data_IF_304989869307
#
_entry.id   IF_304989869307
#
_cell.length_a   1.000
_cell.length_b   1.000
_cell.length_c   1.000
_cell.angle_alpha   90.00
_cell.angle_beta   90.00
_cell.angle_gamma   90.00
#
_symmetry.space_group_name_H-M   'P 1'
#
loop_
_entity.id
_entity.type
_entity.pdbx_description
1 polymer ?
#
# COMPACT_ATOMS: atom_id res chain seq x y z
N UNK A 1 -3.71 -1.94 11.86
CA UNK A 1 -5.57 -2.55 11.23
C UNK A 1 -6.03 -1.84 12.54
N UNK A 2 -6.73 -2.50 13.47
CA UNK A 2 -7.55 -2.66 14.56
C UNK A 2 -7.64 -1.20 15.22
N UNK A 3 -6.42 -0.86 15.42
CA UNK A 3 -6.13 1.15 15.70
C UNK A 3 -6.95 1.97 14.68
N UNK A 4 -6.28 1.63 13.36
CA UNK A 4 -7.27 2.32 12.34
C UNK A 4 -8.51 2.50 12.66
N UNK A 5 -8.83 1.19 12.09
CA UNK A 5 -10.66 0.82 12.37
C UNK A 5 -11.31 1.82 13.18
N UNK A 6 -10.61 1.88 14.46
CA UNK A 6 -11.40 1.95 15.78
C UNK A 6 -11.48 3.87 15.77
N UNK A 7 -10.36 4.46 15.18
CA UNK A 7 -10.41 5.94 14.41
C UNK A 7 -11.20 6.11 13.66
N UNK A 8 -11.45 5.40 12.60
CA UNK A 8 -12.39 5.60 11.59
C UNK A 8 -13.83 5.69 11.74
N UNK A 9 -14.10 4.64 12.85
CA UNK A 9 -15.36 4.46 13.24
C UNK A 9 -15.80 5.81 14.50
N UNK A 10 -15.13 6.08 14.93
CA UNK A 10 -15.28 6.98 16.18
C UNK A 10 -15.28 8.35 15.74
N UNK A 11 -14.55 8.68 14.57
CA UNK A 11 -14.07 9.71 13.50
C UNK A 11 -15.54 10.57 12.71
N UNK A 12 -15.61 9.66 11.83
CA UNK A 12 -17.24 9.34 11.06
C UNK A 12 -18.32 9.01 11.12
N UNK A 13 -18.27 8.15 12.53
CA UNK A 13 -19.58 7.77 13.06
C UNK A 13 -20.34 6.70 12.21
N UNK A 14 -19.30 5.94 11.59
CA UNK A 14 -19.60 4.85 10.53
C UNK A 14 -19.07 3.04 11.65
N UNK A 15 -20.03 2.02 11.42
CA UNK A 15 -19.58 0.91 12.12
C UNK A 15 -18.56 0.66 11.23
N UNK A 16 -16.84 0.15 11.36
CA UNK A 16 -16.02 -0.23 10.62
C UNK A 16 -15.67 -1.61 11.39
N UNK A 17 -15.76 -2.43 10.24
CA UNK A 17 -14.32 -3.72 10.84
C UNK A 17 -14.18 -4.22 9.92
N UNK A 18 -12.12 -4.81 10.70
CA UNK A 18 -11.88 -5.27 9.33
C UNK A 18 -11.22 -6.79 9.21
N UNK A 19 -11.02 -6.85 7.65
CA UNK A 19 -11.21 -8.29 7.22
C UNK A 19 -9.86 -8.84 6.67
N UNK A 20 -9.64 -10.12 7.08
CA UNK A 20 -8.49 -10.47 6.00
C UNK A 20 -9.06 -11.60 5.15
N UNK A 21 -7.92 -11.34 3.98
CA UNK A 21 -8.19 -12.75 3.09
C UNK A 21 -7.49 -13.80 3.53
N UNK A 22 -6.49 -13.96 4.54
CA UNK A 22 -6.12 -15.30 4.76
C UNK A 22 -5.54 -14.54 6.41
N UNK A 23 -6.72 -14.97 7.22
CA UNK A 23 -6.45 -14.80 8.32
C UNK A 23 -7.64 -14.52 9.06
N UNK A 24 -7.62 -14.01 10.61
CA UNK A 24 -8.52 -13.67 11.61
C UNK A 24 -8.73 -11.99 11.87
N UNK A 25 -9.31 -10.95 11.95
CA UNK A 25 -11.06 -11.32 11.84
C UNK A 25 -10.88 -11.95 10.09
N UNK A 26 -11.36 -13.12 9.73
CA UNK A 26 -11.98 -13.20 7.67
C UNK A 26 -13.40 -12.55 7.58
N UNK A 27 -13.35 -12.47 6.41
CA UNK A 27 -14.50 -11.83 5.41
C UNK A 27 -15.83 -12.02 6.08
N UNK A 28 -15.95 -13.09 6.03
CA UNK A 28 -17.56 -13.86 6.63
C UNK A 28 -17.47 -12.67 8.18
N UNK A 29 -17.00 -13.24 8.81
CA UNK A 29 -17.15 -12.43 10.43
C UNK A 29 -17.19 -11.43 9.91
N UNK A 30 -16.62 -10.49 9.61
CA UNK A 30 -16.78 -8.90 9.05
C UNK A 30 -18.11 -8.64 9.27
N UNK A 31 -19.02 -9.34 7.79
CA UNK A 31 -20.16 -8.75 7.25
C UNK A 31 -21.14 -9.32 8.44
N UNK A 32 -20.97 -10.60 9.29
CA UNK A 32 -21.65 -10.75 10.10
C UNK A 32 -21.88 -9.65 11.15
N UNK A 33 -20.45 -9.68 11.52
CA UNK A 33 -20.57 -8.53 12.89
C UNK A 33 -21.31 -7.23 12.71
N UNK A 34 -20.86 -6.76 11.06
CA UNK A 34 -21.69 -5.07 10.82
C UNK A 34 -23.19 -5.50 10.47
N UNK A 35 -23.89 -6.54 10.02
CA UNK A 35 -25.04 -6.52 10.06
C UNK A 35 -25.49 -6.76 11.64
N UNK A 36 -24.99 -7.46 12.24
CA UNK A 36 -24.95 -8.04 13.96
C UNK A 36 -25.09 -6.02 14.77
N UNK A 37 -24.68 -5.74 13.90
CA UNK A 37 -24.28 -3.87 14.69
C UNK A 37 -24.95 -3.27 14.36
N UNK A 38 -25.36 -3.37 12.59
CA UNK A 38 -26.52 -2.24 12.03
C UNK A 38 -27.51 -2.85 11.35
N UNK A 39 -28.98 -2.90 11.98
CA UNK A 39 -29.88 -3.89 11.88
C UNK A 39 -30.33 -3.21 10.57
N UNK A 40 -30.42 -1.78 10.26
CA UNK A 40 -30.67 -1.47 9.14
C UNK A 40 -29.70 -0.33 8.52
N UNK A 41 -28.33 -1.84 8.04
CA UNK A 41 -27.69 -1.76 6.80
C UNK A 41 -27.85 -1.61 6.01
N UNK A 42 -27.79 -0.43 4.71
CA UNK A 42 -28.12 0.05 3.70
C UNK A 42 -27.27 -0.48 2.30
N UNK A 43 -25.81 0.04 3.04
CA UNK A 43 -24.79 0.10 2.12
C UNK A 43 -23.54 -0.91 3.33
N UNK A 44 -22.92 -1.49 2.16
CA UNK A 44 -20.87 -1.62 2.93
C UNK A 44 -20.09 -1.80 1.77
N UNK A 45 -19.03 -0.69 2.63
CA UNK A 45 -18.14 -0.31 0.95
C UNK A 45 -16.98 -0.97 1.88
N UNK A 46 -16.81 -2.43 0.75
CA UNK A 46 -14.78 -2.64 1.43
C UNK A 46 -14.22 -1.87 0.72
N UNK A 47 -13.21 -1.26 1.43
CA UNK A 47 -11.88 -0.50 1.28
C UNK A 47 -10.58 -1.64 1.21
N UNK A 48 -10.27 -1.78 0.06
CA UNK A 48 -8.77 -2.53 0.14
C UNK A 48 -7.85 -1.77 0.74
N UNK A 49 -7.00 -2.61 1.26
CA UNK A 49 -5.89 -2.06 2.29
C UNK A 49 -4.91 -1.89 1.04
N UNK A 50 -4.79 -2.33 -0.23
CA UNK A 50 -3.92 -2.22 -1.35
C UNK A 50 -4.37 -0.95 -2.63
N UNK A 51 -3.30 0.19 -2.84
CA UNK A 51 -3.85 1.04 -3.63
C UNK A 51 -3.68 0.28 -4.52
N UNK A 52 -2.95 -0.15 -5.07
CA UNK A 52 -2.57 -0.73 -6.41
C UNK A 52 -2.84 -2.23 -6.84
N UNK A 53 -3.66 -2.17 -7.88
CA UNK A 53 -4.29 -3.47 -8.09
C UNK A 53 -3.27 -4.78 -8.51
N UNK A 54 -3.44 -6.10 -7.72
CA UNK A 54 -2.95 -6.81 -8.12
C UNK A 54 -4.00 -7.97 -8.38
N UNK A 55 -3.73 -9.33 -9.20
CA UNK A 55 -4.24 -10.59 -8.77
C UNK A 55 -4.65 -10.98 -7.87
N UNK A 56 -3.24 -11.37 -7.06
CA UNK A 56 -2.52 -11.62 -6.07
C UNK A 56 -3.16 -11.46 -4.39
N UNK A 57 -3.94 -10.02 -4.59
CA UNK A 57 -4.08 -9.21 -3.49
C UNK A 57 -5.71 -9.00 -3.68
N UNK A 58 -5.72 -7.58 -4.68
CA UNK A 58 -7.41 -6.97 -5.17
C UNK A 58 -8.25 -8.45 -5.77
N UNK A 59 -7.88 -8.96 -6.81
CA UNK A 59 -8.80 -10.16 -7.24
C UNK A 59 -9.18 -11.52 -6.34
N UNK A 60 -8.38 -11.69 -5.50
CA UNK A 60 -8.13 -13.11 -4.72
C UNK A 60 -9.64 -12.29 -3.79
N UNK A 61 -9.06 -11.36 -2.91
CA UNK A 61 -10.25 -10.79 -2.19
C UNK A 61 -11.36 -10.42 -2.77
N UNK A 62 -11.72 -9.80 -4.19
CA UNK A 62 -12.71 -9.95 -4.84
C UNK A 62 -13.48 -10.90 -4.71
N UNK A 63 -13.01 -11.97 -5.05
CA UNK A 63 -13.53 -13.31 -5.63
C UNK A 63 -13.96 -13.85 -4.60
N UNK A 64 -13.25 -13.54 -3.25
CA UNK A 64 -14.08 -14.25 -2.12
C UNK A 64 -14.84 -13.78 -1.33
N UNK A 65 -14.99 -12.20 -1.69
CA UNK A 65 -16.14 -11.34 -0.97
C UNK A 65 -17.32 -11.90 -1.80
N UNK A 66 -17.34 -12.21 -3.07
CA UNK A 66 -18.24 -12.36 -4.41
C UNK A 66 -18.99 -13.35 -3.65
N UNK A 67 -17.91 -14.89 -3.53
CA UNK A 67 -18.16 -16.39 -2.63
C UNK A 67 -19.15 -16.14 -1.35
N UNK A 68 -18.57 -15.33 -1.03
CA UNK A 68 -19.48 -15.42 0.68
C UNK A 68 -20.54 -14.88 0.07
N UNK A 69 -20.83 -13.44 -0.70
CA UNK A 69 -21.91 -12.56 -0.48
C UNK A 69 -22.66 -13.12 -1.32
N UNK A 70 -22.66 -14.01 -2.24
CA UNK A 70 -23.49 -14.28 -2.50
C UNK A 70 -24.17 -15.89 -2.09
N UNK A 71 -23.84 -16.60 -0.99
CA UNK A 71 -24.11 -17.60 -0.47
C UNK A 71 -25.88 -17.39 -0.07
N UNK A 72 -26.08 -15.88 0.38
CA UNK A 72 -27.45 -16.02 1.17
C UNK A 72 -27.60 -14.23 0.40
N UNK A 73 -29.33 -14.57 0.85
CA UNK A 73 -29.76 -12.84 0.29
C UNK A 73 -29.04 -11.65 1.49
N UNK A 74 -28.43 -10.60 1.03
CA UNK A 74 -28.45 -9.32 2.15
C UNK A 74 -29.25 -8.23 1.69
N UNK A 75 -29.54 -7.71 2.98
CA UNK A 75 -30.51 -6.40 2.35
C UNK A 75 -29.78 -5.20 2.44
N UNK A 76 -28.42 -5.06 1.90
CA UNK A 76 -27.24 -3.73 1.61
C UNK A 76 -27.23 -4.66 0.28
N UNK A 77 -26.47 -3.18 0.12
CA UNK A 77 -26.07 -3.10 -1.30
C UNK A 77 -24.10 -3.03 -0.41
N UNK A 78 -23.31 -3.51 -1.72
CA UNK A 78 -22.04 -4.04 -1.83
C UNK A 78 -21.00 -2.84 -2.65
N UNK A 79 -20.57 -2.30 -2.29
CA UNK A 79 -19.33 -1.43 -2.94
C UNK A 79 -17.85 -1.91 -2.56
N UNK A 80 -17.44 -1.98 -3.62
CA UNK A 80 -15.78 -2.41 -3.74
C UNK A 80 -15.08 -0.97 -4.14
N UNK A 81 -14.36 -0.43 -3.72
CA UNK A 81 -13.70 0.64 -3.95
C UNK A 81 -12.22 0.53 -4.26
N UNK A 82 -12.48 0.67 -5.82
CA UNK A 82 -11.57 0.42 -6.80
C UNK A 82 -9.83 0.83 -6.38
N UNK A 83 -9.22 0.45 -7.12
CA UNK A 83 -7.62 0.64 -7.15
C UNK A 83 -7.40 2.30 -6.89
N UNK A 84 -6.86 3.03 -6.40
CA UNK A 84 -6.84 4.27 -5.43
C UNK A 84 -5.25 4.83 -5.58
N UNK A 85 -4.58 4.04 -6.16
CA UNK A 85 -2.89 4.21 -6.18
C UNK A 85 -2.34 5.89 -6.94
N UNK A 86 -3.41 6.67 -7.53
CA UNK A 86 -3.20 7.57 -8.50
C UNK A 86 -4.58 8.92 -7.58
N UNK A 87 -5.24 8.49 -6.80
CA UNK A 87 -6.46 9.43 -6.08
C UNK A 87 -5.66 10.79 -5.53
N UNK A 88 -5.76 11.84 -5.71
CA UNK A 88 -5.63 12.94 -4.73
C UNK A 88 -5.33 13.03 -3.63
N UNK A 89 -6.39 12.56 -2.70
CA UNK A 89 -6.48 12.00 -1.34
C UNK A 89 -5.60 11.29 -0.54
N UNK A 90 -5.08 10.28 -1.50
CA UNK A 90 -3.88 9.06 -1.03
C UNK A 90 -2.50 9.37 -1.06
N UNK A 91 -2.85 10.33 -2.76
CA UNK A 91 -1.15 10.85 -3.04
C UNK A 91 -0.91 11.98 -1.64
N UNK A 92 -1.93 12.68 -0.92
CA UNK A 92 -1.69 13.95 -0.63
C UNK A 92 -1.27 13.30 1.18
N UNK A 93 -2.12 12.33 1.33
CA UNK A 93 -1.84 12.04 2.92
C UNK A 93 -0.35 11.18 2.56
N UNK A 94 -0.07 10.30 1.78
CA UNK A 94 1.48 10.02 1.22
C UNK A 94 2.79 10.92 1.10
N UNK A 95 2.46 12.09 0.92
CA UNK A 95 3.58 13.02 0.52
C UNK A 95 3.08 13.88 2.02
N UNK A 96 2.09 14.12 2.45
CA UNK A 96 2.42 15.13 4.14
C UNK A 96 2.87 13.68 5.07
N UNK A 97 2.94 12.60 4.66
CA UNK A 97 3.19 11.92 6.27
C UNK A 97 4.62 11.72 6.06
N UNK A 98 5.15 12.03 4.91
CA UNK A 98 6.22 11.55 4.66
C UNK A 98 7.01 12.54 4.50
N UNK A 99 7.24 13.41 4.15
CA UNK A 99 8.05 15.12 4.04
C UNK A 99 8.86 15.30 5.21
N UNK A 100 8.43 14.70 6.95
CA UNK A 100 9.69 14.98 7.51
C UNK A 100 10.79 14.37 7.46
N UNK A 101 9.87 12.93 6.79
CA UNK A 101 11.03 12.11 6.72
C UNK A 101 12.60 12.15 5.46
N UNK A 102 12.18 13.46 4.95
CA UNK A 102 12.73 13.33 3.65
C UNK A 102 14.29 14.63 3.62
N UNK A 103 14.31 15.19 5.13
CA UNK A 103 15.10 16.06 4.96
C UNK A 103 16.82 15.31 5.20
N UNK A 104 17.36 16.05 3.99
CA UNK A 104 18.91 16.11 4.17
C UNK A 104 19.16 14.19 3.50
N UNK A 105 18.69 13.85 2.99
CA UNK A 105 18.92 12.72 2.17
C UNK A 105 19.14 12.70 0.51
N UNK A 106 20.38 11.82 -0.02
CA UNK A 106 20.52 12.16 -1.17
C UNK A 106 19.57 11.35 -2.27
N UNK A 107 19.02 10.46 -1.87
CA UNK A 107 17.84 9.59 -2.53
C UNK A 107 17.11 9.19 -2.03
N UNK A 108 15.84 9.48 -2.34
CA UNK A 108 14.62 9.02 -2.16
C UNK A 108 14.49 7.30 -2.97
N UNK A 109 14.18 6.58 -2.29
CA UNK A 109 13.89 4.68 -3.06
C UNK A 109 12.50 4.51 -2.42
N UNK A 110 11.86 4.49 -3.57
CA UNK A 110 10.22 3.77 -2.91
C UNK A 110 10.38 2.21 -3.28
N UNK A 111 9.74 1.85 -2.70
CA UNK A 111 9.76 -0.03 -2.65
C UNK A 111 8.58 -0.17 -2.48
N UNK A 112 8.08 -1.67 -3.77
CA UNK A 112 6.90 -2.35 -3.52
C UNK A 112 7.44 -3.92 -3.83
N UNK A 113 6.05 -4.61 -3.02
CA UNK A 113 6.67 -6.17 -3.33
C UNK A 113 6.52 -6.47 -4.70
N UNK A 114 7.65 -7.35 -4.63
CA UNK A 114 7.97 -7.79 -6.22
C UNK A 114 6.97 -8.75 -6.76
N UNK A 115 6.78 -8.94 -7.96
CA UNK A 115 5.75 -9.92 -8.47
C UNK A 115 6.55 -10.80 -9.77
N UNK A 116 6.02 -11.84 -9.80
CA UNK A 116 6.09 -13.09 -10.86
C UNK A 116 6.15 -12.34 -12.03
N UNK A 117 7.32 -12.42 -13.28
CA UNK A 117 7.34 -10.83 -14.32
C UNK A 117 6.08 -11.68 -15.00
N UNK A 118 6.17 -12.84 -15.24
CA UNK A 118 4.87 -13.63 -16.29
C UNK A 118 3.39 -12.88 -15.86
N UNK A 119 3.16 -13.32 -14.38
CA UNK A 119 1.87 -12.56 -13.66
C UNK A 119 1.87 -11.14 -14.41
N UNK A 120 2.94 -10.70 -13.99
CA UNK A 120 2.41 -8.88 -14.92
C UNK A 120 2.49 -8.56 -16.14
N UNK A 121 3.33 -9.89 -17.24
CA UNK A 121 2.88 -9.60 -17.87
C UNK A 121 1.52 -10.18 -19.18
N UNK A 122 0.58 -10.65 -18.09
CA UNK A 122 -0.56 -11.45 -18.56
C UNK A 122 -1.64 -10.22 -18.37
N UNK A 123 -1.21 -9.48 -16.64
CA UNK A 123 -2.37 -8.78 -16.22
C UNK A 123 -2.44 -7.55 -17.46
N UNK A 124 -0.88 -6.84 -17.52
CA UNK A 124 -0.85 -5.51 -18.46
C UNK A 124 -1.68 -5.53 -19.53
N UNK A 125 -1.61 -6.53 -20.50
CA UNK A 125 -2.58 -6.31 -21.76
C UNK A 125 -3.65 -6.37 -21.18
N UNK A 126 -4.46 -6.49 -20.69
CA UNK A 126 -5.74 -6.28 -19.90
C UNK A 126 -6.11 -4.91 -19.89
N UNK A 127 -5.04 -3.90 -19.74
CA UNK A 127 -5.41 -2.51 -19.65
C UNK A 127 -4.68 -1.86 -18.39
N UNK A 128 -4.40 -0.65 -18.47
CA UNK A 128 -3.62 0.19 -17.65
C UNK A 128 -3.63 -0.06 -16.06
N UNK A 129 -5.05 -0.05 -15.69
CA UNK A 129 -5.77 -0.26 -14.96
C UNK A 129 -5.10 -1.73 -13.99
N UNK A 130 -5.04 -2.51 -14.68
CA UNK A 130 -4.49 -3.88 -14.08
C UNK A 130 -3.13 -4.07 -14.37
N UNK A 131 -2.02 -3.02 -14.81
CA UNK A 131 -0.65 -2.95 -15.11
C UNK A 131 -0.23 -2.19 -13.79
N UNK A 132 0.37 -3.39 -13.01
CA UNK A 132 1.06 -2.78 -11.40
C UNK A 132 2.10 -1.83 -11.75
N UNK A 133 3.21 -2.24 -12.73
CA UNK A 133 4.38 -1.55 -12.93
C UNK A 133 3.91 0.03 -13.57
N UNK A 134 2.93 0.27 -14.01
CA UNK A 134 2.37 1.56 -14.19
C UNK A 134 1.50 2.62 -13.31
N UNK A 135 1.11 1.40 -12.48
CA UNK A 135 0.34 2.18 -11.02
C UNK A 135 1.39 2.44 -10.03
N UNK A 136 2.21 1.92 -9.65
CA UNK A 136 2.97 1.86 -8.97
C UNK A 136 3.97 3.16 -9.28
N UNK A 137 4.53 3.24 -10.42
CA UNK A 137 5.18 4.78 -11.57
C UNK A 137 4.73 5.67 -10.95
N UNK A 138 3.14 5.63 -11.53
CA UNK A 138 2.52 6.94 -11.27
C UNK A 138 2.30 7.32 -10.08
N UNK A 139 1.96 6.36 -9.47
CA UNK A 139 2.04 6.65 -7.65
C UNK A 139 3.52 7.81 -7.58
N UNK A 140 4.78 6.88 -7.94
CA UNK A 140 5.52 7.70 -7.71
C UNK A 140 5.75 8.94 -8.17
N UNK A 141 5.50 9.37 -9.30
CA UNK A 141 4.97 10.27 -10.17
C UNK A 141 4.55 11.35 -9.45
N UNK A 142 3.14 11.18 -8.73
CA UNK A 142 2.71 12.12 -8.36
C UNK A 142 2.99 12.82 -7.03
N UNK A 143 3.44 11.53 -6.45
CA UNK A 143 4.33 12.20 -5.05
C UNK A 143 5.02 12.96 -5.33
N UNK A 144 5.94 12.50 -5.95
CA UNK A 144 7.19 12.99 -6.03
C UNK A 144 6.87 15.07 -6.81
N UNK A 145 6.16 14.88 -7.59
CA UNK A 145 5.27 15.93 -8.21
C UNK A 145 4.58 16.85 -6.91
N UNK A 146 3.70 16.36 -5.92
CA UNK A 146 3.31 16.95 -4.88
C UNK A 146 4.47 17.50 -4.28
N UNK A 147 5.58 17.08 -3.74
CA UNK A 147 6.25 17.50 -3.14
C UNK A 147 7.84 18.13 -3.81
N UNK A 148 7.48 18.29 -5.28
CA UNK A 148 8.39 19.38 -5.94
C UNK A 148 9.88 18.39 -5.65
N UNK A 149 10.09 17.13 -5.92
CA UNK A 149 11.40 15.83 -5.98
C UNK A 149 11.38 15.85 -7.37
N UNK A 150 12.64 16.26 -7.80
CA UNK A 150 13.13 15.47 -9.16
C UNK A 150 13.26 13.96 -9.25
N UNK A 151 12.71 13.52 -10.33
CA UNK A 151 12.78 11.93 -10.77
C UNK A 151 14.18 11.39 -10.56
N UNK A 152 15.36 12.54 -11.08
CA UNK A 152 16.96 11.72 -10.63
C UNK A 152 16.81 11.68 -9.36
N UNK A 153 16.24 11.99 -8.28
CA UNK A 153 16.65 11.99 -7.35
C UNK A 153 15.63 10.72 -6.32
N UNK A 154 15.10 9.74 -7.60
CA UNK A 154 14.36 8.75 -6.74
C UNK A 154 14.96 7.47 -7.51
N UNK A 155 14.68 6.57 -6.63
CA UNK A 155 15.19 5.07 -7.26
C UNK A 155 13.94 4.47 -7.03
N UNK A 156 13.43 3.11 -7.54
CA UNK A 156 12.52 1.97 -7.21
C UNK A 156 13.17 1.12 -6.92
N UNK A 157 12.74 -0.03 -5.94
CA UNK A 157 12.99 -1.24 -5.80
C UNK A 157 11.74 -1.91 -5.72
N UNK A 158 12.38 -2.99 -5.65
CA UNK A 158 11.36 -4.66 -5.18
C UNK A 158 11.80 -5.23 -4.10
N UNK A 159 10.86 -5.33 -3.27
CA UNK A 159 11.20 -6.66 -2.00
C UNK A 159 10.00 -8.16 -2.17
N UNK A 160 10.78 -8.97 -1.44
CA UNK A 160 10.02 -9.89 -0.85
C UNK A 160 9.96 -10.94 -2.13
N UNK A 161 10.86 -11.04 -3.00
CA UNK A 161 10.83 -11.60 -4.14
C UNK A 161 11.38 -12.94 -3.44
N UNK A 162 10.95 -14.52 -4.55
CA UNK A 162 11.16 -15.74 -4.29
C UNK A 162 11.90 -16.46 -5.19
N UNK A 163 12.55 -15.67 -6.15
CA UNK A 163 13.67 -15.88 -6.90
C UNK A 163 13.42 -15.01 -8.40
N UNK A 164 14.33 -15.72 -9.25
CA UNK A 164 15.16 -14.70 -10.47
C UNK A 164 14.42 -14.18 -11.46
N UNK A 165 12.79 -14.90 -11.64
CA UNK A 165 11.40 -14.36 -12.52
C UNK A 165 10.92 -13.41 -11.77
N UNK A 166 11.25 -12.34 -11.12
CA UNK A 166 10.58 -11.60 -10.43
C UNK A 166 10.80 -9.88 -10.96
N UNK A 167 10.41 -9.34 -10.90
CA UNK A 167 10.54 -8.01 -11.17
C UNK A 167 11.65 -7.14 -10.30
N UNK A 168 12.73 -6.50 -11.04
CA UNK A 168 13.67 -6.06 -10.25
C UNK A 168 13.60 -4.38 -10.83
N UNK A 169 14.64 -3.93 -10.49
CA UNK A 169 15.95 -4.20 -9.40
C UNK A 169 15.49 -4.68 -7.72
N UNK A 170 15.96 -5.46 -6.87
CA UNK A 170 16.01 -6.20 -6.01
C UNK A 170 16.48 -5.47 -4.55
N UNK A 171 15.73 -4.76 -3.71
CA UNK A 171 15.97 -3.87 -2.52
C UNK A 171 16.91 -4.71 -1.99
N UNK A 172 17.20 -6.30 -1.58
CA UNK A 172 18.31 -6.70 -0.85
C UNK A 172 19.45 -6.82 -1.49
N UNK A 173 19.84 -6.76 -2.71
CA UNK A 173 20.89 -7.20 -3.90
C UNK A 173 21.01 -6.04 -4.07
N UNK A 174 20.63 -4.51 -4.93
CA UNK A 174 20.87 -3.24 -5.44
C UNK A 174 21.36 -2.39 -4.27
N UNK A 175 20.74 -2.16 -2.97
CA UNK A 175 20.15 -1.35 -2.39
C UNK A 175 22.39 -1.04 -1.89
N UNK A 176 22.84 -2.12 -1.72
CA UNK A 176 24.34 -1.98 -0.94
C UNK A 176 25.02 -1.00 -2.48
N UNK A 177 24.84 -1.60 -3.33
CA UNK A 177 25.64 -0.52 -4.83
C UNK A 177 25.63 1.09 -4.45
N UNK A 178 24.68 1.58 -3.26
CA UNK A 178 23.88 2.98 -3.65
C UNK A 178 25.37 3.84 -2.72
N UNK A 179 26.17 3.83 -1.92
CA UNK A 179 26.94 4.24 -1.10
C UNK A 179 28.39 4.16 -2.43
N UNK A 180 28.45 3.16 -2.71
CA UNK A 180 29.64 3.29 -4.28
C UNK A 180 29.31 4.45 -5.35
N UNK A 181 27.99 4.72 -5.57
CA UNK A 181 27.74 5.72 -6.09
C UNK A 181 27.61 6.89 -5.81
N UNK A 182 27.95 6.97 -4.46
CA UNK A 182 27.87 8.44 -3.91
C UNK A 182 26.18 8.68 -3.22
N UNK A 183 25.65 8.02 -2.63
CA UNK A 183 24.43 8.15 -2.46
C UNK A 183 24.34 7.52 -1.11
N UNK A 184 25.02 7.94 0.25
CA UNK A 184 25.19 7.89 1.23
C UNK A 184 24.26 8.40 2.13
N UNK A 185 23.18 8.93 2.08
CA UNK A 185 22.34 9.22 2.85
C UNK A 185 20.36 8.80 1.69
N UNK A 186 19.95 7.86 2.55
CA UNK A 186 19.07 7.12 1.74
C UNK A 186 17.43 7.51 3.13
N UNK A 187 16.32 7.78 1.29
CA UNK A 187 14.99 7.11 2.98
C UNK A 187 14.42 6.42 1.69
N UNK A 188 13.71 5.18 2.56
CA UNK A 188 12.81 4.13 1.51
C UNK A 188 11.69 4.61 2.55
N UNK A 189 10.63 4.43 1.30
CA UNK A 189 9.06 4.43 1.86
C UNK A 189 8.40 3.18 0.40
N UNK A 190 7.54 2.84 1.71
CA UNK A 190 6.43 1.54 1.19
C UNK A 190 4.86 2.01 0.33
N UNK A 191 5.31 3.05 -0.54
CA UNK A 191 3.53 3.02 -0.85
C UNK A 191 2.53 2.37 -1.17
N UNK A 192 3.03 1.02 -1.44
CA UNK A 192 2.05 -0.24 -1.68
C UNK A 192 1.00 -0.90 -0.19
N UNK A 193 2.05 -0.10 0.68
CA UNK A 193 1.36 -0.70 2.28
C UNK A 193 0.97 0.34 2.77
N UNK A 194 -0.02 1.02 2.91
CA UNK A 194 -0.79 1.74 3.74
C UNK A 194 -0.99 1.15 5.29
N UNK A 195 -0.14 0.39 5.87
CA UNK A 195 0.17 -0.21 7.17
C UNK A 195 1.26 -1.06 7.60
N UNK A 196 2.21 -1.06 8.20
CA UNK A 196 3.17 -1.69 8.39
C UNK A 196 3.21 -2.84 8.92
N UNK A 197 3.83 -3.96 8.18
CA UNK A 197 3.91 -5.31 8.22
C UNK A 197 5.50 -5.99 8.04
N UNK A 198 5.29 -7.17 7.91
CA UNK A 198 6.56 -7.79 8.38
C UNK A 198 7.11 -7.50 7.06
N UNK A 199 6.91 -6.99 5.87
CA UNK A 199 7.56 -6.68 4.91
C UNK A 199 8.16 -5.52 5.12
N UNK A 200 7.59 -4.10 5.50
CA UNK A 200 8.04 -3.23 5.62
C UNK A 200 9.13 -3.08 6.88
N UNK A 201 8.13 -3.97 8.15
CA UNK A 201 9.36 -3.37 9.43
C UNK A 201 10.77 -5.02 9.23
N UNK A 202 11.13 -5.64 8.32
CA UNK A 202 11.66 -6.92 8.32
C UNK A 202 12.70 -6.44 6.94
N UNK A 203 11.82 -6.51 5.88
CA UNK A 203 12.48 -6.14 4.75
C UNK A 203 13.17 -5.02 4.64
N UNK A 204 12.85 -3.73 5.06
CA UNK A 204 13.31 -2.56 4.77
C UNK A 204 13.85 -1.89 5.81
N UNK A 205 13.48 -1.87 7.07
CA UNK A 205 13.63 -0.92 8.13
C UNK A 205 14.82 -2.43 9.22
N UNK A 206 15.06 -3.18 8.79
CA UNK A 206 16.09 -4.16 9.41
C UNK A 206 17.00 -4.51 8.07
N UNK A 207 16.68 -5.39 7.29
CA UNK A 207 17.64 -5.94 6.44
C UNK A 207 18.35 -5.12 5.25
N UNK A 208 17.35 -4.51 4.80
CA UNK A 208 18.36 -3.57 3.65
C UNK A 208 18.88 -2.41 4.54
N UNK A 209 18.67 -2.03 5.73
CA UNK A 209 19.29 -1.06 6.52
C UNK A 209 20.44 -1.76 6.70
N UNK A 210 20.66 -2.73 6.98
CA UNK A 210 22.03 -3.39 7.47
C UNK A 210 22.87 -3.76 6.50
N UNK A 211 22.61 -4.04 5.24
CA UNK A 211 23.06 -4.04 4.21
C UNK A 211 23.59 -2.75 3.65
N UNK A 212 22.76 -1.46 3.16
CA UNK A 212 23.07 -0.58 2.89
C UNK A 212 24.34 0.15 4.02
N UNK A 213 24.47 0.11 5.41
CA UNK A 213 25.05 0.76 6.62
C UNK A 213 26.27 -0.03 6.38
N UNK A 214 26.41 -1.24 5.58
CA UNK A 214 27.49 -2.32 5.70
C UNK A 214 28.04 -1.83 4.86
N UNK A 215 27.48 -1.15 3.43
CA UNK A 215 28.08 -1.31 2.39
C UNK A 215 28.68 0.16 2.59
N UNK A 216 28.64 1.22 3.58
CA UNK A 216 29.49 2.24 3.62
C UNK A 216 28.22 3.74 3.57
N UNK A 217 27.14 3.68 3.79
CA UNK A 217 25.93 4.18 4.03
C UNK A 217 26.20 4.92 5.07
N UNK A 218 25.53 6.14 5.27
CA UNK A 218 26.27 7.56 6.40
C UNK A 218 24.55 7.17 7.35
N UNK A 219 23.58 7.47 6.59
CA UNK A 219 21.56 7.64 6.63
C UNK A 219 21.30 6.91 6.27
N UNK A 220 20.19 6.20 6.80
CA UNK A 220 18.84 5.04 6.28
C UNK A 220 17.88 5.79 7.14
N UNK A 221 16.88 6.21 6.42
CA UNK A 221 15.53 6.62 7.11
C UNK A 221 14.61 5.97 6.61
N UNK A 222 14.12 5.18 7.28
CA UNK A 222 12.62 4.11 6.92
C UNK A 222 11.45 5.28 7.17
N UNK A 223 11.26 5.47 6.27
CA UNK A 223 9.63 6.03 6.35
C UNK A 223 8.32 5.36 6.64
N UNK A 224 7.84 5.38 8.08
CA UNK A 224 6.76 4.62 8.32
C UNK A 224 5.69 4.69 7.82
N UNK A 225 4.76 3.64 7.05
CA UNK A 225 3.14 3.43 6.98
C UNK A 225 2.19 4.37 7.07
N UNK A 226 1.43 5.19 6.35
CA UNK A 226 0.41 5.80 6.79
C UNK A 226 -0.27 5.21 8.03
N UNK A 227 -0.73 4.28 8.03
CA UNK A 227 -0.64 3.00 9.73
C UNK A 227 -2.40 3.95 9.99
N UNK A 228 -2.39 4.98 11.31
CA UNK A 228 -3.45 5.54 11.57
C UNK A 228 -3.41 7.48 12.02
N UNK A 229 -2.44 7.51 10.80
CA UNK A 229 -2.21 8.84 10.72
C UNK A 229 -3.96 9.67 10.16
N UNK A 230 -4.22 10.84 11.00
CA UNK A 230 -4.90 11.87 10.21
C UNK A 230 -5.33 11.98 9.07
N UNK A 231 -4.32 12.04 8.23
CA UNK A 231 -4.04 12.39 6.74
C UNK A 231 -5.06 10.88 6.15
N UNK A 232 -4.58 9.97 6.78
CA UNK A 232 -4.53 8.43 6.38
C UNK A 232 -6.34 8.44 6.54
N UNK A 233 -6.68 8.99 7.28
CA UNK A 233 -7.96 8.59 8.04
C UNK A 233 -9.00 9.64 7.61
N UNK A 234 -8.20 10.35 6.85
CA UNK A 234 -9.57 11.56 6.02
C UNK A 234 -9.50 10.57 4.27
N UNK A 235 -8.20 10.60 4.21
CA UNK A 235 -8.12 9.89 2.73
C UNK A 235 -9.13 8.70 2.48
N UNK A 236 -9.20 7.69 3.12
CA UNK A 236 -9.92 6.94 3.14
C UNK A 236 -11.50 7.07 2.86
N UNK A 237 -11.72 8.15 3.94
CA UNK A 237 -12.78 9.04 4.00
C UNK A 237 -13.50 9.38 2.36
N UNK A 238 -12.17 10.20 2.50
CA UNK A 238 -12.62 11.41 0.82
C UNK A 238 -12.87 9.80 -0.37
N UNK A 239 -11.71 8.91 -0.08
CA UNK A 239 -11.89 7.66 -1.20
C UNK A 239 -13.14 6.95 -1.09
N UNK A 240 -13.85 6.99 -0.38
CA UNK A 240 -14.83 6.04 -0.04
C UNK A 240 -16.42 6.78 -0.26
N UNK A 241 -16.41 7.61 0.06
CA UNK A 241 -17.59 8.94 -0.32
C UNK A 241 -17.44 9.63 -1.63
N UNK A 242 -15.75 9.56 -2.58
CA UNK A 242 -16.11 9.98 -3.45
C UNK A 242 -16.05 11.74 -3.26
N UNK A 243 -15.12 12.16 -2.81
CA UNK A 243 -14.77 13.79 -2.70
C UNK A 243 -13.77 13.87 -2.78
#
# INVERSE_FOLDING_TARGET
>A
MQKLAQLLEERKNIPVEIAMRYGEPGIEQAFKNLEKRCPLLHEVVVFPLYPHYTQSTTQTTIDEIGRIFYKHPHSYRLKIVEPYFDHPAFINALAKHAEPYLKGIDKLVFCYHSLPVDQVEVAWKKGKEFDYVYQLKETNRLFCKKLNIELQYTYLLYASQRGNNWLKPFLDADISDFPQLGWKKVAVIAPGFPIDNLETLFDIDIQARELFMKAGGEKFVFVPSLNYSDEWIEAIWKITVGV
#
